data_IF_959692762737
#
_entry.id   IF_959692762737
#
_cell.length_a   1.000
_cell.length_b   1.000
_cell.length_c   1.000
_cell.angle_alpha   90.00
_cell.angle_beta   90.00
_cell.angle_gamma   90.00
#
_symmetry.space_group_name_H-M   'P 1'
#
loop_
_entity.id
_entity.type
_entity.pdbx_description
1 polymer ?
#
# COMPACT_ATOMS: atom_id res chain seq x y z
N UNK A 1 20.95 -11.69 2.00
CA UNK A 1 20.09 -11.24 0.74
C UNK A 1 19.65 -9.69 0.75
N UNK A 2 20.00 -9.59 0.20
CA UNK A 2 19.90 -7.62 -0.38
C UNK A 2 18.06 -7.51 -0.48
N UNK A 3 17.54 -7.17 0.31
CA UNK A 3 15.94 -6.45 -0.24
C UNK A 3 15.65 -5.32 -0.24
N UNK A 4 14.77 -5.11 -1.02
CA UNK A 4 14.32 -3.55 -1.79
C UNK A 4 13.32 -3.83 -2.34
N UNK A 5 12.38 -2.52 -2.03
CA UNK A 5 11.04 -2.63 -2.90
C UNK A 5 11.03 -0.72 -2.90
N UNK A 6 9.90 -0.90 -3.64
CA UNK A 6 8.96 0.65 -3.83
C UNK A 6 7.66 0.35 -4.20
N UNK A 7 6.94 2.02 -3.60
CA UNK A 7 5.75 1.62 -4.32
C UNK A 7 5.51 2.76 -5.12
N UNK A 8 4.77 2.85 -6.32
CA UNK A 8 3.84 4.10 -6.91
C UNK A 8 2.44 4.39 -6.49
N UNK A 9 2.06 5.39 -5.79
CA UNK A 9 0.98 5.33 -5.17
C UNK A 9 0.19 6.58 -6.10
N UNK A 10 -1.21 6.43 -6.31
CA UNK A 10 -1.44 8.04 -7.30
C UNK A 10 -2.86 8.25 -6.49
N UNK A 11 -3.11 9.03 -5.77
CA UNK A 11 -4.10 9.31 -4.59
C UNK A 11 -5.34 10.61 -5.39
N UNK A 12 -6.25 9.55 -6.13
CA UNK A 12 -7.51 10.56 -6.86
C UNK A 12 -7.74 11.29 -5.66
N UNK A 13 -7.91 10.76 -4.68
CA UNK A 13 -8.38 12.11 -3.33
C UNK A 13 -7.63 13.61 -3.73
N UNK A 14 -6.55 13.38 -3.54
CA UNK A 14 -5.39 14.72 -3.51
C UNK A 14 -5.68 15.46 -5.38
N UNK A 15 -5.84 14.57 -6.71
CA UNK A 15 -6.48 14.89 -7.77
C UNK A 15 -7.50 15.80 -7.00
N UNK A 16 -8.49 15.14 -6.46
CA UNK A 16 -10.00 16.07 -6.81
C UNK A 16 -10.28 16.76 -6.16
N UNK A 17 -9.23 17.16 -5.23
CA UNK A 17 -9.69 18.60 -3.83
C UNK A 17 -8.49 19.62 -4.12
N UNK A 18 -7.03 19.08 -5.17
CA UNK A 18 -5.94 20.15 -4.76
C UNK A 18 -5.77 20.26 -6.08
N UNK A 19 -5.95 19.25 -6.98
CA UNK A 19 -5.39 19.90 -8.30
C UNK A 19 -6.44 19.80 -9.50
N UNK A 20 -7.43 18.86 -9.64
CA UNK A 20 -8.64 19.31 -10.40
C UNK A 20 -9.59 18.55 -10.19
N UNK A 21 -10.91 18.57 -10.03
CA UNK A 21 -12.27 18.02 -9.91
C UNK A 21 -12.15 17.31 -11.45
N UNK A 22 -12.18 16.14 -11.13
CA UNK A 22 -12.61 15.40 -12.62
C UNK A 22 -13.96 14.92 -12.89
N UNK A 23 -14.50 15.18 -11.51
CA UNK A 23 -16.27 14.92 -11.77
C UNK A 23 -16.38 13.35 -11.25
N UNK A 24 -14.94 12.57 -10.61
CA UNK A 24 -15.65 11.49 -9.98
C UNK A 24 -16.51 11.26 -8.75
N UNK A 25 -17.38 10.41 -8.64
CA UNK A 25 -18.41 10.05 -8.14
C UNK A 25 -17.75 8.93 -6.79
N UNK A 26 -18.30 8.75 -5.85
CA UNK A 26 -18.84 7.31 -4.96
C UNK A 26 -18.54 6.29 -5.58
N UNK A 27 -18.07 5.46 -5.35
CA UNK A 27 -16.89 5.37 -4.31
C UNK A 27 -15.62 5.73 -5.08
N UNK A 28 -15.17 5.85 -5.86
CA UNK A 28 -14.19 6.19 -7.07
C UNK A 28 -13.60 7.32 -7.10
N UNK A 29 -14.48 8.17 -6.27
CA UNK A 29 -13.53 9.77 -5.71
C UNK A 29 -12.45 9.69 -4.59
N UNK A 30 -12.38 8.53 -3.96
CA UNK A 30 -11.58 7.80 -2.84
C UNK A 30 -10.57 6.92 -3.37
N UNK A 31 -10.52 6.03 -4.64
CA UNK A 31 -9.28 5.55 -4.55
C UNK A 31 -7.73 6.07 -4.72
N UNK A 32 -7.20 4.85 -4.02
CA UNK A 32 -5.66 4.97 -4.62
C UNK A 32 -5.29 3.87 -5.27
N UNK A 33 -5.35 3.79 -6.31
CA UNK A 33 -4.79 2.91 -7.10
C UNK A 33 -2.92 3.18 -7.27
N UNK A 34 -2.46 1.82 -6.94
CA UNK A 34 -0.62 1.53 -6.60
C UNK A 34 -0.63 0.11 -7.08
N UNK A 35 0.99 0.50 -7.14
CA UNK A 35 1.36 -0.93 -7.44
C UNK A 35 2.90 -0.98 -6.62
N UNK A 36 3.36 -2.28 -5.54
CA UNK A 36 4.22 -2.45 -4.93
C UNK A 36 5.07 -3.39 -5.41
N UNK A 37 6.93 -3.15 -5.60
CA UNK A 37 7.30 -3.67 -6.03
C UNK A 37 8.43 -4.09 -4.82
N UNK A 38 8.16 -5.52 -4.50
CA UNK A 38 9.21 -6.07 -4.06
C UNK A 38 10.74 -7.13 -4.09
N UNK A 39 11.82 -6.85 -4.31
CA UNK A 39 12.71 -7.84 -4.59
C UNK A 39 13.66 -8.17 -3.86
N UNK A 40 14.36 -9.17 -3.64
CA UNK A 40 15.43 -10.07 -3.01
C UNK A 40 16.34 -10.50 -3.76
N UNK A 41 17.88 -10.21 -3.59
CA UNK A 41 18.46 -10.92 -4.82
C UNK A 41 19.44 -11.27 -3.35
N UNK A 42 19.87 -12.66 -3.75
CA UNK A 42 21.35 -13.35 -3.02
C UNK A 42 22.56 -13.03 -2.92
N UNK A 43 23.12 -12.64 -2.20
CA UNK A 43 24.90 -12.15 -2.61
C UNK A 43 25.87 -13.14 -2.07
N UNK A 44 25.12 -14.29 -2.11
CA UNK A 44 26.36 -15.31 -2.01
C UNK A 44 26.79 -15.64 -3.42
N UNK A 45 28.17 -16.21 -3.71
CA UNK A 45 28.88 -16.40 -4.69
C UNK A 45 28.34 -17.39 -6.01
N UNK A 46 27.31 -18.16 -5.37
CA UNK A 46 26.84 -19.28 -5.97
C UNK A 46 25.55 -18.83 -6.37
N UNK A 47 24.70 -18.34 -6.19
CA UNK A 47 23.53 -17.48 -6.02
C UNK A 47 23.72 -15.63 -6.53
N UNK A 48 24.86 -15.65 -6.71
CA UNK A 48 24.82 -13.99 -7.13
C UNK A 48 23.66 -13.53 -8.48
N UNK A 49 22.46 -12.77 -8.39
CA UNK A 49 22.40 -12.16 -9.81
C UNK A 49 20.30 -13.37 -9.73
N UNK A 50 20.70 -14.34 -8.48
CA UNK A 50 19.07 -14.77 -8.34
C UNK A 50 18.02 -13.65 -7.81
N UNK A 51 17.74 -12.74 -8.25
CA UNK A 51 16.61 -11.99 -7.89
C UNK A 51 15.41 -12.92 -8.15
N UNK A 52 14.79 -12.51 -6.72
CA UNK A 52 13.58 -13.19 -6.13
C UNK A 52 12.53 -11.77 -6.14
N UNK A 53 11.00 -11.69 -6.52
CA UNK A 53 10.59 -10.90 -5.85
C UNK A 53 8.66 -10.98 -6.73
N UNK A 54 7.81 -9.94 -6.25
CA UNK A 54 6.72 -9.21 -6.31
C UNK A 54 6.21 -8.14 -7.03
N UNK A 55 5.61 -8.21 -8.37
CA UNK A 55 4.84 -7.12 -8.57
C UNK A 55 3.53 -6.98 -7.94
N UNK A 56 2.90 -6.26 -7.05
CA UNK A 56 1.43 -6.31 -6.82
C UNK A 56 0.95 -4.95 -6.62
N UNK A 57 -0.03 -4.43 -8.00
CA UNK A 57 -1.01 -3.56 -8.63
C UNK A 57 -2.02 -3.96 -7.78
N UNK A 58 -2.68 -3.08 -7.15
CA UNK A 58 -3.92 -3.08 -6.50
C UNK A 58 -4.17 -1.63 -6.25
N UNK A 59 -5.34 -1.53 -5.72
CA UNK A 59 -6.17 -0.05 -5.11
C UNK A 59 -6.78 -0.04 -3.91
N UNK A 60 -6.62 1.28 -3.34
CA UNK A 60 -6.85 1.12 -1.83
C UNK A 60 -8.16 2.22 -2.67
N UNK A 61 -9.03 1.70 -1.69
CA UNK A 61 -9.98 2.71 -1.56
C UNK A 61 -10.11 3.43 0.30
N UNK A 62 -10.02 4.68 0.47
CA UNK A 62 -9.75 5.50 1.37
C UNK A 62 -11.49 5.92 2.00
N UNK A 63 -11.71 5.94 2.76
CA UNK A 63 -12.64 6.43 3.80
C UNK A 63 -12.67 7.68 5.03
N UNK A 64 -13.49 8.18 5.72
CA UNK A 64 -12.87 8.91 6.88
C UNK A 64 -12.45 8.10 8.63
N UNK A 65 -12.61 6.67 8.18
CA UNK A 65 -12.17 6.01 9.30
C UNK A 65 -11.65 4.57 9.10
N UNK A 66 -12.08 4.19 7.78
CA UNK A 66 -11.12 2.92 7.09
C UNK A 66 -10.68 3.27 5.96
N UNK A 67 -9.78 2.50 6.33
CA UNK A 67 -9.01 2.35 4.58
C UNK A 67 -8.91 0.63 3.88
N UNK A 68 -9.10 0.68 3.24
CA UNK A 68 -9.58 -1.31 2.72
C UNK A 68 -8.52 -0.95 0.88
N UNK A 69 -7.77 -2.07 1.22
CA UNK A 69 -7.10 -2.49 0.25
C UNK A 69 -6.83 -3.81 -0.34
N UNK A 70 -7.24 -3.68 -1.79
CA UNK A 70 -6.47 -5.03 -2.26
C UNK A 70 -5.69 -5.18 -3.02
N UNK A 71 -4.75 -6.15 -3.25
CA UNK A 71 -3.95 -5.93 -4.13
C UNK A 71 -3.50 -7.74 -5.01
N UNK A 72 -3.23 -7.88 -6.04
CA UNK A 72 -2.69 -9.06 -6.47
C UNK A 72 -1.28 -8.93 -6.60
N UNK A 73 -0.64 -10.14 -6.24
CA UNK A 73 0.76 -10.79 -5.69
C UNK A 73 1.01 -11.30 -6.96
N UNK A 74 1.98 -10.05 -7.88
CA UNK A 74 2.87 -11.63 -9.48
C UNK A 74 3.83 -12.23 -8.78
N UNK A 75 4.26 -13.04 -9.01
CA UNK A 75 5.64 -13.32 -9.04
C UNK A 75 6.33 -13.00 -10.45
N UNK A 76 8.07 -12.72 -10.17
CA UNK A 76 8.16 -12.28 -11.22
C UNK A 76 8.97 -13.07 -11.92
N UNK A 77 9.30 -14.30 -11.53
CA UNK A 77 9.54 -15.70 -12.02
C UNK A 77 9.33 -16.65 -11.04
N UNK A 78 9.62 -18.10 -11.51
CA UNK A 78 9.20 -19.56 -11.03
C UNK A 78 10.02 -19.33 -9.89
N UNK A 79 10.65 -18.85 -9.36
CA UNK A 79 11.66 -19.06 -8.17
C UNK A 79 10.99 -18.57 -7.19
N UNK A 80 10.55 -17.57 -6.91
CA UNK A 80 9.20 -16.27 -6.64
C UNK A 80 8.23 -17.30 -6.26
N UNK A 81 7.38 -17.57 -7.36
CA UNK A 81 6.57 -18.53 -7.45
C UNK A 81 5.75 -18.99 -8.38
N UNK A 82 4.70 -19.79 -8.62
CA UNK A 82 3.97 -20.37 -9.71
C UNK A 82 2.69 -19.97 -10.36
N UNK A 83 2.36 -18.95 -9.04
CA UNK A 83 0.45 -18.57 -9.05
C UNK A 83 0.55 -17.07 -9.16
N UNK A 84 -0.52 -16.25 -9.15
CA UNK A 84 -1.10 -15.12 -8.70
C UNK A 84 -2.03 -15.53 -7.40
N UNK A 85 -1.04 -14.41 -6.42
CA UNK A 85 -1.93 -14.26 -5.22
C UNK A 85 -2.65 -13.46 -5.17
N UNK A 86 -3.54 -12.84 -4.19
CA UNK A 86 -3.95 -12.23 -3.56
C UNK A 86 -4.26 -11.88 -2.24
N UNK A 87 -4.03 -10.45 -1.90
CA UNK A 87 -3.97 -9.62 -0.48
C UNK A 87 -4.93 -8.68 -0.19
N UNK A 88 -5.56 -8.81 0.68
CA UNK A 88 -6.74 -8.14 1.55
C UNK A 88 -5.68 -7.08 2.69
N UNK A 89 -6.05 -6.04 2.77
CA UNK A 89 -5.71 -5.22 3.97
C UNK A 89 -6.98 -4.45 4.62
N UNK A 90 -6.85 -4.19 5.49
CA UNK A 90 -8.21 -3.33 6.22
C UNK A 90 -7.35 -2.60 7.15
N UNK A 91 -7.16 -1.47 7.29
CA UNK A 91 -6.48 -0.13 8.12
C UNK A 91 -7.62 0.79 8.88
N UNK A 92 -7.58 0.82 10.37
CA UNK A 92 -8.25 1.87 10.86
C UNK A 92 -7.51 2.88 11.28
N UNK A 93 -8.18 4.42 11.37
CA UNK A 93 -7.65 5.21 11.63
C UNK A 93 -7.58 5.90 12.99
N UNK A 94 -7.43 5.19 13.68
CA UNK A 94 -7.64 5.11 15.88
C UNK A 94 -8.04 6.57 15.96
N UNK A 95 -7.12 7.65 15.47
CA UNK A 95 -7.14 8.80 15.57
C UNK A 95 -8.70 9.79 15.57
N UNK A 96 -9.21 8.95 14.42
CA UNK A 96 -11.04 9.39 14.00
C UNK A 96 -11.88 8.36 14.47
N UNK A 97 -11.42 7.48 14.87
CA UNK A 97 -12.69 6.00 15.53
C UNK A 97 -12.47 6.46 16.84
N UNK A 98 -11.40 7.07 17.26
CA UNK A 98 -11.56 7.16 19.07
C UNK A 98 -10.84 9.05 19.51
N UNK A 99 -11.46 9.83 18.90
CA UNK A 99 -11.16 11.49 19.11
C UNK A 99 -11.31 12.02 20.48
N UNK A 100 -11.37 11.19 21.62
CA UNK A 100 -11.69 11.57 22.47
C UNK A 100 -10.94 10.84 23.74
N UNK A 101 -10.14 9.67 23.61
CA UNK A 101 -9.75 8.23 24.34
C UNK A 101 -8.38 8.00 24.11
N UNK A 102 -7.84 8.21 22.81
CA UNK A 102 -6.54 7.74 22.78
C UNK A 102 -5.89 9.08 21.76
N UNK A 103 -4.82 9.86 22.53
CA UNK A 103 -4.08 10.92 22.27
C UNK A 103 -3.87 11.86 23.06
N UNK A 104 -4.23 12.16 24.14
CA UNK A 104 -4.21 12.76 25.15
C UNK A 104 -2.19 13.19 25.13
N UNK A 105 -1.68 14.03 25.36
CA UNK A 105 -0.09 13.85 26.03
C UNK A 105 -0.13 13.83 27.16
N UNK A 106 0.05 12.60 27.72
CA UNK A 106 0.68 11.84 29.34
C UNK A 106 1.17 12.52 29.94
N UNK A 107 1.68 13.86 29.74
CA UNK A 107 2.96 14.75 30.01
C UNK A 107 2.85 15.97 29.16
N UNK A 108 1.56 17.08 29.70
CA UNK A 108 1.94 18.41 29.26
C UNK A 108 2.29 19.07 30.84
N UNK A 109 3.68 19.73 30.77
CA UNK A 109 4.16 20.32 31.97
C UNK A 109 2.91 21.92 31.78
N UNK A 110 2.77 21.79 33.01
CA UNK A 110 2.26 23.25 33.36
C UNK A 110 3.67 24.22 33.04
#
# INVERSE_FOLDING_TARGET
>A
MLQYGFALEYSLIYLQQQVKDIGLRAPFDRLIPLVEFSFGTPLNRGQSGETTGTINPGVIWSSKYVQFGVEAVFPINERTGKSVGVIGQLHFYLDDLFPRSLGRPLFGWK
#
